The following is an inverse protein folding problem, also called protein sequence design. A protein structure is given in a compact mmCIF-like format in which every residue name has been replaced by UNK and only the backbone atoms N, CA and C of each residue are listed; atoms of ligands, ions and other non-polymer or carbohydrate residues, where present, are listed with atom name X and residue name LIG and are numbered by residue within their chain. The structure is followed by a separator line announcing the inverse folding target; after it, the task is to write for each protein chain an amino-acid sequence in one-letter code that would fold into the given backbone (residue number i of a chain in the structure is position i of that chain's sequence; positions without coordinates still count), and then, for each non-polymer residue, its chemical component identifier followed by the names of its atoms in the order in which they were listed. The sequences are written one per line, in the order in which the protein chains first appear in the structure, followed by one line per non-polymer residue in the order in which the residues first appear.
data_IF_079174183418
#
_entry.id   IF_079174183418
#
_cell.length_a   1.000
_cell.length_b   1.000
_cell.length_c   1.000
_cell.angle_alpha   90.00
_cell.angle_beta   90.00
_cell.angle_gamma   90.00
#
_symmetry.space_group_name_H-M   'P 1'
#
loop_
_entity.id
_entity.type
_entity.pdbx_description
1 polymer ?
#
# COMPACT_ATOMS: atom_id res chain seq x y z
N UNK A 1 12.31 -43.79 35.53
CA UNK A 1 12.53 -42.80 35.69
C UNK A 1 13.37 -42.19 34.14
N UNK A 2 13.99 -43.58 33.49
CA UNK A 2 14.95 -42.78 32.24
C UNK A 2 14.73 -42.28 31.02
N UNK A 3 13.40 -42.75 30.77
CA UNK A 3 12.33 -42.16 29.46
C UNK A 3 12.19 -40.52 29.60
N UNK A 4 12.18 -40.19 31.06
CA UNK A 4 11.49 -38.57 30.58
C UNK A 4 12.87 -37.71 30.99
N UNK A 5 14.11 -38.02 31.08
CA UNK A 5 15.43 -37.50 31.27
C UNK A 5 15.85 -37.36 29.51
N UNK A 6 15.81 -38.25 28.57
CA UNK A 6 16.36 -38.50 27.13
C UNK A 6 15.27 -37.25 26.66
N UNK A 7 13.45 -37.71 26.55
CA UNK A 7 12.60 -36.65 25.82
C UNK A 7 13.20 -35.12 26.77
N UNK A 8 13.78 -35.01 27.78
CA UNK A 8 13.71 -33.19 27.77
C UNK A 8 15.11 -33.10 27.04
N UNK A 9 16.54 -33.75 27.27
CA UNK A 9 17.41 -33.10 26.39
C UNK A 9 17.14 -33.45 25.14
N UNK A 10 16.24 -34.06 23.96
CA UNK A 10 15.87 -34.16 23.10
C UNK A 10 15.51 -32.70 22.40
N UNK A 11 14.12 -32.37 23.64
CA UNK A 11 13.70 -31.18 23.17
C UNK A 11 14.59 -30.12 23.43
N UNK A 12 15.13 -29.90 24.39
CA UNK A 12 16.55 -28.92 24.57
C UNK A 12 17.45 -28.89 23.19
N UNK A 13 17.63 -29.74 22.53
CA UNK A 13 18.66 -29.93 21.49
C UNK A 13 17.97 -29.33 19.98
N UNK A 14 16.71 -29.62 20.36
CA UNK A 14 15.64 -29.15 19.02
C UNK A 14 15.78 -27.44 18.95
N UNK A 15 15.19 -27.13 20.60
CA UNK A 15 15.10 -25.60 20.46
C UNK A 15 16.62 -24.56 20.76
N UNK A 16 17.22 -24.82 20.56
CA UNK A 16 18.99 -24.72 20.52
C UNK A 16 19.15 -24.92 19.10
N UNK A 17 19.04 -25.81 18.35
CA UNK A 17 19.00 -25.63 17.06
C UNK A 17 17.79 -24.93 16.01
N UNK A 18 17.29 -24.62 16.71
CA UNK A 18 15.82 -23.25 16.20
C UNK A 18 16.68 -22.11 16.20
N UNK A 19 17.20 -21.86 17.01
CA UNK A 19 17.83 -20.84 17.72
C UNK A 19 19.07 -20.41 17.12
N UNK A 20 19.93 -21.25 16.61
CA UNK A 20 21.04 -21.09 15.75
C UNK A 20 20.40 -21.09 14.14
N UNK A 21 19.54 -21.44 13.65
CA UNK A 21 18.84 -21.36 12.61
C UNK A 21 18.21 -19.53 12.40
N UNK A 22 17.57 -19.33 13.04
CA UNK A 22 16.99 -17.77 13.31
C UNK A 22 18.16 -17.03 13.40
N UNK A 23 19.33 -17.02 13.95
CA UNK A 23 20.69 -16.24 14.28
C UNK A 23 21.82 -16.18 12.81
N UNK A 24 21.71 -17.53 11.87
CA UNK A 24 22.38 -17.47 10.65
C UNK A 24 21.55 -16.88 9.87
N UNK A 25 19.84 -17.19 9.84
CA UNK A 25 18.86 -16.18 9.02
C UNK A 25 19.44 -14.74 8.88
N UNK A 26 19.61 -14.65 10.26
CA UNK A 26 19.21 -12.98 10.26
C UNK A 26 20.60 -12.45 10.18
N UNK A 27 21.91 -13.26 10.09
CA UNK A 27 23.53 -12.35 9.61
C UNK A 27 23.02 -12.53 7.60
N UNK A 28 22.40 -13.53 7.39
CA UNK A 28 22.33 -13.97 5.68
C UNK A 28 21.36 -12.22 5.57
N UNK A 29 20.61 -12.37 6.20
CA UNK A 29 19.27 -10.92 6.28
C UNK A 29 20.32 -9.85 5.65
N UNK A 30 21.00 -9.73 7.16
CA UNK A 30 22.17 -8.38 7.09
C UNK A 30 23.15 -8.22 6.17
N UNK A 31 23.73 -9.27 5.46
CA UNK A 31 24.73 -9.05 4.71
C UNK A 31 23.45 -9.30 3.26
N UNK A 32 22.60 -9.77 2.92
CA UNK A 32 21.83 -9.29 2.18
C UNK A 32 21.42 -7.83 1.82
N UNK A 33 20.87 -7.33 2.99
CA UNK A 33 20.66 -5.71 3.05
C UNK A 33 22.69 -4.80 2.76
N UNK A 34 22.92 -5.43 3.25
CA UNK A 34 24.42 -4.75 3.16
C UNK A 34 24.79 -4.94 1.84
N UNK A 35 24.62 -6.05 1.22
CA UNK A 35 25.07 -5.93 -0.27
C UNK A 35 24.18 -5.35 -1.22
N UNK A 36 23.04 -4.97 -1.29
CA UNK A 36 21.81 -4.37 -1.88
C UNK A 36 21.89 -2.62 -1.85
N UNK A 37 22.72 -2.24 -0.43
CA UNK A 37 23.46 -1.31 -0.23
C UNK A 37 24.59 -0.67 -0.99
N UNK A 38 24.89 -1.80 -1.35
CA UNK A 38 26.46 -1.07 -1.92
C UNK A 38 26.23 -1.70 -3.74
N UNK A 39 25.03 -2.11 -4.35
CA UNK A 39 25.01 -1.79 -6.12
C UNK A 39 24.06 -0.19 -6.42
N UNK A 40 23.57 0.27 -5.73
CA UNK A 40 23.16 1.32 -6.16
C UNK A 40 24.18 2.26 -7.36
N UNK A 41 24.81 1.51 -8.47
CA UNK A 41 25.25 2.16 -9.26
C UNK A 41 24.68 3.59 -9.47
N UNK A 42 25.52 4.67 -10.06
CA UNK A 42 24.49 6.06 -10.01
C UNK A 42 23.40 5.55 -11.77
N UNK A 43 22.56 6.06 -11.15
CA UNK A 43 21.11 6.02 -12.58
C UNK A 43 22.18 6.76 -13.39
N UNK A 44 22.86 5.93 -14.58
CA UNK A 44 23.46 6.36 -15.63
C UNK A 44 22.41 7.76 -16.43
N UNK A 45 22.56 8.89 -16.07
CA UNK A 45 21.64 9.94 -17.07
C UNK A 45 21.56 9.70 -18.30
N UNK A 46 20.49 9.60 -19.14
CA UNK A 46 20.70 9.71 -20.65
C UNK A 46 21.32 10.86 -20.76
N UNK A 47 22.10 10.30 -22.54
CA UNK A 47 22.63 11.52 -23.25
C UNK A 47 21.52 12.21 -23.57
N UNK A 48 21.19 13.40 -24.31
CA UNK A 48 20.35 14.27 -25.24
C UNK A 48 19.78 13.61 -26.37
N UNK A 49 20.47 12.71 -26.82
CA UNK A 49 20.10 12.06 -27.82
C UNK A 49 19.66 10.75 -27.37
N UNK A 50 19.83 9.97 -26.16
CA UNK A 50 19.03 8.85 -25.99
C UNK A 50 17.79 9.29 -25.26
N UNK A 51 17.86 10.48 -24.59
CA UNK A 51 16.62 11.23 -24.58
C UNK A 51 15.57 11.61 -24.97
N UNK A 52 16.25 12.18 -26.51
CA UNK A 52 15.48 12.75 -27.65
C UNK A 52 15.04 11.32 -28.70
N UNK A 53 15.59 10.04 -28.69
CA UNK A 53 15.27 9.33 -29.19
C UNK A 53 14.12 8.06 -28.18
N UNK A 54 14.08 8.59 -27.14
CA UNK A 54 13.03 7.86 -26.44
C UNK A 54 11.92 8.66 -25.61
N UNK A 55 12.42 9.75 -26.06
CA UNK A 55 10.91 10.92 -26.59
C UNK A 55 10.24 10.63 -27.61
N UNK A 56 10.78 10.43 -28.71
CA UNK A 56 10.27 9.83 -30.16
C UNK A 56 9.49 8.65 -29.89
N UNK A 57 9.76 7.70 -29.06
CA UNK A 57 9.41 6.15 -29.16
C UNK A 57 8.25 6.39 -28.42
N UNK A 58 8.64 6.69 -27.43
CA UNK A 58 7.07 7.00 -26.06
C UNK A 58 5.94 7.56 -26.43
N UNK A 59 6.46 8.77 -27.51
CA UNK A 59 5.23 9.80 -28.27
C UNK A 59 4.60 8.60 -29.45
N UNK A 60 5.51 7.97 -29.76
CA UNK A 60 5.19 7.09 -31.18
C UNK A 60 4.21 5.84 -30.63
N UNK A 61 4.78 5.08 -29.54
CA UNK A 61 3.59 4.09 -28.17
C UNK A 61 2.36 5.16 -28.52
N UNK A 62 1.94 5.73 -27.82
CA UNK A 62 1.16 6.58 -27.16
C UNK A 62 0.48 7.08 -28.57
N UNK A 63 0.65 7.42 -29.57
CA UNK A 63 0.32 7.28 -31.05
C UNK A 63 -0.91 6.42 -31.49
N UNK A 64 0.07 5.16 -31.73
CA UNK A 64 -0.64 3.58 -32.05
C UNK A 64 -1.50 3.06 -30.88
N UNK A 65 -1.40 3.79 -29.58
CA UNK A 65 -2.45 3.37 -28.65
C UNK A 65 -3.87 3.71 -28.93
N UNK A 66 -3.78 5.38 -28.73
CA UNK A 66 -4.84 5.89 -29.67
C UNK A 66 -5.55 5.35 -31.17
N UNK A 67 -4.84 5.04 -31.95
CA UNK A 67 -4.84 4.17 -32.65
C UNK A 67 -5.66 2.61 -32.68
N UNK A 68 -5.15 2.57 -31.58
CA UNK A 68 -5.64 1.30 -31.20
C UNK A 68 -5.21 -0.35 -31.59
N UNK A 69 -3.98 0.25 -31.75
CA UNK A 69 -2.67 -0.87 -32.69
C UNK A 69 -1.95 -1.17 -31.67
N UNK A 70 -2.14 -1.68 -30.78
CA UNK A 70 -1.93 -2.00 -29.23
C UNK A 70 -0.44 -3.28 -29.63
N UNK A 71 -0.42 -3.60 -30.36
CA UNK A 71 0.75 -4.85 -30.38
C UNK A 71 1.95 -4.34 -30.75
N UNK A 72 1.68 -3.19 -32.16
CA UNK A 72 2.99 -2.05 -32.20
C UNK A 72 3.17 -0.91 -31.05
N UNK A 73 2.14 -0.74 -29.94
CA UNK A 73 2.45 0.27 -28.92
C UNK A 73 3.36 -0.78 -28.14
N UNK A 74 2.87 -1.88 -27.70
CA UNK A 74 3.40 -2.92 -26.93
C UNK A 74 5.25 -2.95 -27.29
N UNK A 75 5.60 -3.42 -28.59
CA UNK A 75 6.97 -3.30 -29.19
C UNK A 75 7.80 -1.83 -29.00
N UNK A 76 7.32 -0.78 -29.52
CA UNK A 76 7.75 0.30 -29.15
C UNK A 76 8.03 0.54 -27.61
N UNK A 77 7.29 0.52 -26.66
CA UNK A 77 6.83 0.75 -24.84
C UNK A 77 8.32 -0.45 -24.92
N UNK A 78 8.61 -1.44 -25.52
CA UNK A 78 9.93 -2.71 -25.02
C UNK A 78 10.96 -1.53 -24.90
N UNK A 79 11.07 -1.25 -26.88
CA UNK A 79 12.14 0.02 -27.35
C UNK A 79 12.60 0.96 -26.27
N UNK A 80 11.53 1.66 -26.29
CA UNK A 80 11.42 2.66 -24.29
C UNK A 80 12.54 2.19 -23.94
N UNK A 81 12.30 0.46 -23.24
CA UNK A 81 12.96 0.71 -21.93
C UNK A 81 14.05 0.43 -22.44
N UNK A 82 14.59 -0.57 -23.91
CA UNK A 82 16.21 -0.35 -23.90
C UNK A 82 16.61 0.45 -23.99
N UNK A 83 16.49 1.78 -24.21
CA UNK A 83 16.63 2.93 -24.13
C UNK A 83 16.50 3.61 -22.65
N UNK A 84 15.94 3.65 -21.99
CA UNK A 84 15.91 4.05 -20.25
C UNK A 84 15.07 3.02 -19.56
N UNK A 85 16.09 1.67 -19.13
CA UNK A 85 15.55 0.63 -18.12
C UNK A 85 14.50 1.53 -17.13
N UNK A 86 15.01 2.45 -16.67
CA UNK A 86 13.97 3.09 -15.31
C UNK A 86 13.26 4.13 -15.96
N UNK A 87 12.55 4.00 -17.34
CA UNK A 87 11.72 4.94 -17.38
C UNK A 87 9.96 4.69 -16.47
N UNK A 88 10.12 5.71 -15.36
CA UNK A 88 8.28 5.33 -15.36
C UNK A 88 7.42 5.18 -15.39
N UNK A 89 7.70 5.98 -17.25
CA UNK A 89 6.27 6.59 -17.59
C UNK A 89 5.94 4.87 -18.72
N UNK A 90 7.42 4.82 -18.96
CA UNK A 90 7.06 3.47 -19.61
C UNK A 90 7.12 2.40 -19.02
N UNK A 91 7.71 2.12 -18.27
CA UNK A 91 7.20 0.82 -17.22
C UNK A 91 5.79 0.96 -16.48
N UNK A 92 4.96 2.19 -16.08
CA UNK A 92 3.72 1.84 -16.45
C UNK A 92 3.00 1.49 -16.79
N UNK A 93 3.20 1.84 -18.68
CA UNK A 93 2.46 1.64 -19.59
C UNK A 93 1.96 0.10 -20.24
N UNK A 94 3.78 -0.02 -19.69
CA UNK A 94 4.45 -1.77 -20.17
C UNK A 94 3.68 -2.46 -19.11
N UNK A 95 2.95 -2.09 -17.82
CA UNK A 95 2.39 -3.12 -16.45
C UNK A 95 0.95 -3.19 -17.29
N UNK A 96 -0.09 -1.89 -18.03
CA UNK A 96 -1.38 -2.02 -18.23
C UNK A 96 -1.29 -3.23 -19.16
N UNK A 97 -0.07 -3.70 -19.99
CA UNK A 97 -0.01 -4.52 -21.18
C UNK A 97 -0.06 -5.36 -20.40
N UNK A 98 1.09 -5.77 -19.55
CA UNK A 98 1.16 -7.22 -19.01
C UNK A 98 0.16 -7.84 -18.16
N UNK A 99 -0.89 -6.67 -17.45
CA UNK A 99 -1.84 -6.98 -16.86
C UNK A 99 -3.30 -7.22 -17.91
N UNK A 100 -3.38 -6.82 -19.41
CA UNK A 100 -4.19 -7.17 -20.07
C UNK A 100 -3.58 -8.57 -20.34
N UNK A 101 -2.54 -8.72 -20.86
CA UNK A 101 -2.05 -10.38 -21.25
C UNK A 101 -1.88 -11.19 -20.10
N UNK A 102 -2.61 -11.07 -18.75
CA UNK A 102 -2.63 -11.53 -17.48
C UNK A 102 -1.13 -12.54 -17.08
N UNK A 103 -0.01 -11.74 -17.60
CA UNK A 103 1.20 -11.55 -17.20
C UNK A 103 1.58 -10.99 -15.65
N UNK A 104 0.32 -11.10 -14.64
CA UNK A 104 0.76 -10.36 -13.97
C UNK A 104 1.69 -10.30 -13.07
N UNK A 105 2.45 -11.07 -13.08
CA UNK A 105 3.99 -10.88 -12.10
C UNK A 105 4.83 -9.88 -12.69
N UNK A 106 4.90 -9.88 -14.35
CA UNK A 106 5.41 -9.22 -14.95
C UNK A 106 4.89 -7.76 -15.17
N UNK A 107 3.46 -7.32 -14.80
CA UNK A 107 2.70 -6.29 -14.51
C UNK A 107 3.23 -5.92 -12.93
N UNK A 108 3.35 -6.41 -12.10
CA UNK A 108 3.78 -6.12 -10.42
C UNK A 108 4.81 -5.27 -10.69
N UNK A 109 6.20 -6.18 -11.13
CA UNK A 109 7.04 -5.81 -11.45
C UNK A 109 7.52 -4.53 -11.97
N UNK A 110 6.60 -4.25 -13.07
CA UNK A 110 7.46 -3.17 -13.72
C UNK A 110 6.43 -2.03 -13.07
N UNK A 111 5.07 -2.01 -12.24
CA UNK A 111 4.45 -0.90 -11.19
C UNK A 111 5.17 -0.91 -9.87
N UNK A 112 5.83 -1.86 -9.35
CA UNK A 112 6.67 -1.50 -8.28
C UNK A 112 7.83 -0.69 -8.65
N UNK A 113 8.80 -1.10 -9.80
CA UNK A 113 9.82 -0.21 -10.15
C UNK A 113 9.19 1.00 -10.52
N UNK A 114 7.99 1.34 -11.27
CA UNK A 114 8.11 2.49 -11.92
C UNK A 114 7.79 3.61 -10.68
N UNK A 115 6.69 2.88 -9.26
CA UNK A 115 6.47 3.48 -8.26
C UNK A 115 7.89 4.26 -7.10
N UNK A 116 8.84 2.72 -7.78
CA UNK A 116 10.63 3.30 -7.10
C UNK A 116 11.10 4.64 -7.64
N UNK A 117 10.98 4.53 -9.51
CA UNK A 117 11.57 5.42 -9.69
C UNK A 117 10.64 7.15 -9.51
N UNK A 118 9.98 7.38 -9.71
CA UNK A 118 8.93 8.39 -9.21
C UNK A 118 8.11 8.15 -7.99
N UNK A 119 8.29 8.37 -7.13
CA UNK A 119 7.72 8.10 -5.37
C UNK A 119 6.66 9.08 -5.72
N UNK A 120 7.08 10.18 -5.93
CA UNK A 120 6.17 11.33 -6.10
C UNK A 120 4.45 11.19 -7.04
N UNK A 121 4.45 10.36 -8.18
CA UNK A 121 3.81 9.88 -9.00
C UNK A 121 2.34 9.66 -8.24
N UNK A 122 1.10 10.25 -7.69
CA UNK A 122 0.28 9.22 -7.09
C UNK A 122 -0.20 8.55 -8.04
N UNK A 123 -0.36 8.33 -8.96
CA UNK A 123 -1.42 7.85 -10.09
C UNK A 123 0.08 6.52 -10.31
N UNK A 124 1.14 6.28 -10.16
CA UNK A 124 1.75 5.13 -10.21
C UNK A 124 1.67 4.14 -8.72
N UNK A 125 1.22 4.96 -8.14
CA UNK A 125 1.23 4.27 -6.20
C UNK A 125 -0.69 4.16 -6.28
N UNK A 126 -0.95 4.75 -6.86
CA UNK A 126 -2.31 4.14 -6.97
C UNK A 126 -2.54 3.05 -7.76
N UNK A 127 -1.78 3.05 -8.87
CA UNK A 127 -2.00 1.83 -9.73
C UNK A 127 -1.37 0.22 -8.89
N UNK A 128 -0.37 0.62 -8.43
CA UNK A 128 -0.02 -0.31 -7.44
C UNK A 128 -0.43 -0.74 -6.27
N UNK A 129 -1.30 0.41 -5.78
CA UNK A 129 -2.54 -0.49 -4.32
C UNK A 129 -3.39 -1.05 -4.81
N UNK A 130 -4.14 -0.63 -6.08
CA UNK A 130 -4.91 -1.45 -6.33
C UNK A 130 -5.07 -2.41 -6.77
N UNK A 131 -3.36 -3.10 -7.90
CA UNK A 131 -3.01 -4.16 -7.88
C UNK A 131 -3.05 -5.25 -6.80
N UNK A 132 -1.95 -4.55 -5.58
CA UNK A 132 -1.58 -5.29 -4.70
C UNK A 132 -3.49 -5.50 -3.64
N UNK A 133 -4.01 -4.79 -4.02
CA UNK A 133 -5.82 -4.97 -3.44
C UNK A 133 -6.28 -6.38 -4.08
N UNK A 134 -6.22 -6.36 -5.31
CA UNK A 134 -7.21 -7.27 -6.61
C UNK A 134 -5.97 -9.03 -6.33
N UNK A 135 -4.66 -8.52 -5.81
CA UNK A 135 -4.10 -9.94 -5.55
C UNK A 135 -4.38 -10.30 -3.89
N UNK A 136 -5.72 -9.64 -3.16
CA UNK A 136 -5.19 -9.88 -1.84
C UNK A 136 -3.83 -9.94 -0.60
N UNK A 137 -2.87 -8.74 -1.66
CA UNK A 137 -1.84 -9.21 -0.94
C UNK A 137 -1.74 -8.07 0.18
N UNK A 138 -2.98 -8.12 1.24
CA UNK A 138 -2.92 -6.70 1.67
C UNK A 138 -2.64 -6.11 2.46
N UNK A 139 -0.90 -6.48 3.45
CA UNK A 139 -0.14 -5.77 4.40
C UNK A 139 0.84 -5.34 3.23
N UNK A 140 0.39 -5.49 1.66
CA UNK A 140 1.56 -4.82 1.29
C UNK A 140 0.75 -3.91 0.37
N UNK A 141 -0.22 -3.53 0.08
CA UNK A 141 -1.20 -3.19 0.43
C UNK A 141 -1.31 -1.76 1.00
N UNK A 142 -1.81 -2.08 2.51
CA UNK A 142 -1.52 -1.45 4.17
C UNK A 142 -0.24 -0.52 3.86
N UNK A 143 0.74 -0.59 3.55
CA UNK A 143 1.72 0.04 4.29
C UNK A 143 2.27 0.84 2.90
N UNK A 144 1.66 0.54 1.65
CA UNK A 144 1.91 1.66 0.55
C UNK A 144 0.22 2.63 0.43
N UNK A 145 -0.12 2.27 0.72
CA UNK A 145 -1.13 3.28 1.15
C UNK A 145 -1.02 4.15 2.46
N UNK A 146 -0.27 3.66 3.56
CA UNK A 146 -0.26 4.47 4.33
C UNK A 146 0.92 5.62 4.18
N UNK A 147 1.85 4.95 3.58
CA UNK A 147 2.57 5.78 2.64
C UNK A 147 2.32 7.39 2.22
N UNK A 148 1.27 6.96 1.17
CA UNK A 148 0.09 7.34 -0.19
C UNK A 148 0.19 8.35 0.86
N UNK A 149 -0.67 7.99 1.98
CA UNK A 149 -1.43 9.02 2.92
C UNK A 149 -0.65 10.60 3.47
N UNK A 150 0.23 10.00 4.14
CA UNK A 150 1.41 10.97 4.49
C UNK A 150 1.95 11.83 3.30
N UNK A 151 2.37 11.43 2.25
CA UNK A 151 2.54 11.80 0.69
C UNK A 151 2.10 12.87 0.19
N UNK A 152 0.91 12.30 0.25
CA UNK A 152 -0.13 12.92 -0.92
C UNK A 152 -1.39 13.36 0.07
N UNK A 153 -0.71 14.17 1.37
CA UNK A 153 -1.89 14.58 1.98
C UNK A 153 -3.24 15.29 1.42
N UNK A 154 -3.04 15.75 0.32
CA UNK A 154 -4.45 16.11 -0.47
C UNK A 154 -5.58 15.19 -0.86
N UNK A 155 -5.06 13.95 -0.84
CA UNK A 155 -6.12 13.12 -1.27
C UNK A 155 -6.47 12.26 -0.73
N UNK A 156 -7.79 12.01 -0.42
CA UNK A 156 -8.09 11.07 0.49
C UNK A 156 -8.39 9.69 0.54
N UNK A 157 -8.34 9.21 -1.25
CA UNK A 157 -8.14 8.23 -1.49
C UNK A 157 -7.28 7.03 -0.62
N UNK A 158 -6.10 7.06 -0.30
CA UNK A 158 -5.38 6.19 -0.02
C UNK A 158 -6.07 6.03 2.24
N UNK A 159 -6.64 7.24 2.28
CA UNK A 159 -7.39 6.66 3.93
C UNK A 159 -8.55 6.31 3.92
N UNK A 160 -9.64 5.93 2.88
CA UNK A 160 -10.45 5.26 2.11
C UNK A 160 -10.22 4.06 2.12
N UNK A 161 -9.14 3.39 1.17
CA UNK A 161 -9.05 2.03 1.22
C UNK A 161 -8.33 1.48 2.13
N UNK A 162 -7.70 2.05 3.47
CA UNK A 162 -7.23 1.71 4.27
C UNK A 162 -8.14 1.33 5.42
N UNK A 163 -9.51 1.88 5.02
CA UNK A 163 -10.54 2.00 6.12
C UNK A 163 -11.20 0.60 5.97
N UNK A 164 -11.74 0.22 4.28
CA UNK A 164 -11.39 -0.91 3.89
C UNK A 164 -10.95 -2.09 4.26
N UNK A 165 -9.55 -1.68 4.18
CA UNK A 165 -8.95 -2.74 4.42
C UNK A 165 -8.88 -3.32 6.01
N UNK A 166 -8.97 -2.08 7.13
CA UNK A 166 -8.81 -2.70 7.99
C UNK A 166 -10.00 -3.05 9.02
N UNK A 167 -11.14 -2.61 8.24
CA UNK A 167 -12.63 -2.96 8.60
C UNK A 167 -12.51 -4.59 8.47
N UNK A 168 -12.12 -5.10 6.90
CA UNK A 168 -12.03 -6.58 6.82
C UNK A 168 -11.75 -7.31 7.76
N UNK A 169 -10.26 -6.70 8.33
CA UNK A 169 -9.63 -7.06 8.97
C UNK A 169 -10.06 -7.08 10.38
N UNK A 170 -11.14 -6.73 10.53
CA UNK A 170 -11.42 -6.29 12.32
C UNK A 170 -10.61 -5.27 12.99
N UNK A 171 -9.35 -4.60 12.48
CA UNK A 171 -8.71 -4.24 13.05
C UNK A 171 -9.37 -2.74 13.88
N UNK A 172 -10.31 -2.60 14.41
CA UNK A 172 -10.97 -1.40 15.01
C UNK A 172 -10.42 -0.42 15.86
N UNK A 173 -8.56 -0.81 16.06
CA UNK A 173 -7.89 0.60 16.28
C UNK A 173 -7.67 1.53 15.49
N UNK A 174 -6.93 0.69 14.24
CA UNK A 174 -6.34 0.89 13.10
C UNK A 174 -7.91 2.40 12.55
N UNK A 175 -8.64 1.48 12.30
CA UNK A 175 -9.85 1.85 12.08
C UNK A 175 -10.44 3.11 12.28
N UNK A 176 -10.51 3.21 13.43
CA UNK A 176 -10.26 4.79 14.50
C UNK A 176 -9.34 5.75 13.95
N UNK A 177 -8.27 5.39 14.40
CA UNK A 177 -7.06 6.01 13.54
C UNK A 177 -7.20 6.71 12.51
N UNK A 178 -7.64 5.54 11.14
CA UNK A 178 -8.57 6.02 9.58
C UNK A 178 -9.61 7.50 9.70
N UNK A 179 -10.72 7.14 10.54
CA UNK A 179 -11.82 7.32 10.72
C UNK A 179 -10.92 9.13 11.29
N UNK A 180 -10.64 9.45 12.43
CA UNK A 180 -9.72 10.59 12.80
C UNK A 180 -8.64 11.32 11.83
N UNK A 181 -7.98 10.68 11.23
CA UNK A 181 -7.35 11.79 10.16
C UNK A 181 -8.28 12.09 8.85
N UNK A 182 -9.25 11.21 9.04
CA UNK A 182 -10.42 11.64 7.97
C UNK A 182 -11.25 12.88 8.26
N UNK A 183 -11.53 12.74 9.68
CA UNK A 183 -12.11 14.25 10.22
C UNK A 183 -11.28 15.14 10.42
N UNK A 184 -9.55 14.87 10.80
CA UNK A 184 -9.00 15.94 11.12
C UNK A 184 -8.60 16.80 9.43
N UNK A 185 -8.99 16.35 8.17
CA UNK A 185 -8.94 17.18 6.83
C UNK A 185 -10.29 17.20 6.27
N UNK A 186 -11.67 16.28 6.41
CA UNK A 186 -12.93 16.76 6.27
C UNK A 186 -13.80 17.82 6.55
N UNK A 187 -13.09 17.88 8.30
CA UNK A 187 -13.66 18.38 9.67
C UNK A 187 -14.79 17.42 9.83
N UNK A 188 -15.42 17.98 11.42
CA UNK A 188 -16.61 17.18 11.97
C UNK A 188 -17.79 16.70 11.28
N UNK A 189 -17.90 15.73 10.90
CA UNK A 189 -18.74 14.51 9.92
C UNK A 189 -19.54 13.86 10.86
N UNK A 190 -21.02 13.48 10.85
CA UNK A 190 -21.64 12.77 11.32
C UNK A 190 -21.45 11.57 10.89
N UNK A 191 -21.23 11.10 9.68
CA UNK A 191 -20.96 9.54 9.28
C UNK A 191 -20.16 9.30 9.84
N UNK A 192 -18.81 10.17 10.04
CA UNK A 192 -17.47 9.56 10.58
C UNK A 192 -17.59 9.07 12.19
N UNK A 193 -18.61 10.36 12.92
CA UNK A 193 -18.45 9.82 14.34
C UNK A 193 -19.42 8.52 14.04
N UNK A 194 -20.39 8.85 13.79
CA UNK A 194 -21.52 7.49 13.52
C UNK A 194 -20.44 6.10 13.78
N UNK A 195 -19.60 6.39 13.05
CA UNK A 195 -18.85 5.05 12.45
C UNK A 195 -17.88 4.73 13.68
N UNK A 196 -17.46 5.70 14.38
CA UNK A 196 -16.14 5.71 15.45
C UNK A 196 -17.18 5.28 16.65
N UNK A 197 -18.62 5.53 16.89
CA UNK A 197 -19.31 5.71 18.27
C UNK A 197 -20.08 3.80 17.47
N UNK A 198 -20.18 3.21 16.58
CA UNK A 198 -20.44 1.85 16.27
C UNK A 198 -19.12 1.35 16.73
N UNK A 199 -18.44 1.41 16.63
CA UNK A 199 -17.04 0.67 16.29
C UNK A 199 -16.75 0.32 18.13
N UNK A 200 -16.62 1.84 18.65
CA UNK A 200 -16.75 1.45 20.71
C UNK A 200 -17.84 0.99 21.31
N UNK A 201 -19.03 0.93 20.67
CA UNK A 201 -19.81 -0.14 21.28
C UNK A 201 -19.47 -1.51 20.76
N UNK A 202 -19.24 -1.25 19.85
CA UNK A 202 -18.63 -3.44 19.69
C UNK A 202 -17.00 -3.54 20.53
N UNK A 203 -16.00 -2.43 20.85
CA UNK A 203 -15.07 -2.33 21.44
C UNK A 203 -15.20 -2.91 23.14
N UNK A 204 -16.71 -2.33 23.32
CA UNK A 204 -17.25 -2.02 24.95
C UNK A 204 -16.72 -0.95 25.60
N UNK A 205 -16.56 -0.25 24.59
CA UNK A 205 -15.36 1.03 25.55
C UNK A 205 -16.87 2.08 25.20
N UNK A 206 -17.73 2.00 26.04
CA UNK A 206 -18.80 3.06 26.44
C UNK A 206 -18.52 4.60 26.34
N UNK A 207 -17.33 4.43 27.22
CA UNK A 207 -16.75 5.81 27.24
C UNK A 207 -16.79 6.71 25.98
N UNK A 208 -15.72 5.93 25.25
CA UNK A 208 -15.64 6.76 23.97
C UNK A 208 -16.71 6.85 23.11
N UNK A 209 -17.60 6.02 23.15
CA UNK A 209 -19.08 5.84 22.59
C UNK A 209 -19.92 7.10 22.85
N UNK A 210 -19.78 7.50 24.39
CA UNK A 210 -20.81 8.45 24.93
C UNK A 210 -19.98 9.73 24.10
N UNK A 211 -18.81 9.80 24.52
CA UNK A 211 -17.95 11.33 23.77
C UNK A 211 -17.95 11.69 22.37
N UNK A 212 -17.91 10.68 21.54
CA UNK A 212 -18.53 10.79 20.19
C UNK A 212 -19.94 11.18 19.87
N UNK A 213 -21.10 10.41 20.45
CA UNK A 213 -22.35 11.20 20.72
C UNK A 213 -22.39 12.24 21.01
N UNK A 214 -22.20 12.23 22.24
CA UNK A 214 -21.92 14.36 23.25
C UNK A 214 -21.43 15.13 22.18
N UNK A 215 -20.26 14.78 21.58
CA UNK A 215 -19.47 15.69 20.66
C UNK A 215 -20.55 16.01 18.94
N UNK A 216 -21.32 14.90 19.12
CA UNK A 216 -22.23 15.25 17.73
C UNK A 216 -24.03 16.29 18.36
N UNK A 217 -23.56 15.83 19.84
CA UNK A 217 -25.16 16.50 20.31
C UNK A 217 -24.65 18.40 20.01
N UNK A 218 -22.89 18.71 20.81
CA UNK A 218 -22.63 19.71 20.15
C UNK A 218 -22.90 20.60 18.75
N UNK A 219 -22.74 19.78 18.28
CA UNK A 219 -22.24 20.16 16.87
C UNK A 219 -23.74 20.98 15.90
N UNK A 220 -24.70 19.76 16.73
CA UNK A 220 -25.96 19.85 15.75
C UNK A 220 -27.21 19.69 16.80
N UNK A 221 -26.83 20.67 17.93
CA UNK A 221 -27.93 21.04 18.77
C UNK A 221 -29.12 21.21 19.12
N UNK A 222 -29.96 20.96 17.59
CA UNK A 222 -31.27 21.13 17.18
C UNK A 222 -31.48 20.02 16.95
N UNK A 223 -30.95 18.61 16.79
CA UNK A 223 -30.73 17.52 16.49
C UNK A 223 -31.41 16.61 17.40
N UNK A 224 -32.52 16.26 17.76
CA UNK A 224 -33.31 15.12 18.58
C UNK A 224 -32.57 14.09 18.48
N UNK A 225 -32.38 13.31 17.33
CA UNK A 225 -31.96 11.80 17.35
C UNK A 225 -30.51 11.51 17.90
N UNK A 226 -29.44 12.78 18.05
CA UNK A 226 -28.62 12.64 18.93
C UNK A 226 -28.55 12.43 20.59
N UNK A 227 -29.44 13.87 20.99
CA UNK A 227 -30.20 13.52 22.64
C UNK A 227 -30.69 12.24 22.62
N UNK A 228 -31.39 11.66 22.32
CA UNK A 228 -32.22 10.45 22.47
C UNK A 228 -31.24 9.51 22.47
N UNK A 229 -30.35 9.07 21.50
CA UNK A 229 -29.04 8.18 21.68
C UNK A 229 -28.01 8.61 22.51
N UNK A 230 -27.53 9.72 23.01
CA UNK A 230 -27.38 9.63 24.14
C UNK A 230 -27.59 10.02 25.53
N UNK A 231 -28.80 9.39 25.75
CA UNK A 231 -30.18 8.86 26.99
C UNK A 231 -29.86 7.52 27.21
N UNK A 232 -29.58 6.83 26.00
CA UNK A 232 -29.22 4.86 25.58
C UNK A 232 -28.12 4.77 26.43
N UNK A 233 -27.11 5.39 25.84
CA UNK A 233 -25.71 5.13 26.30
C UNK A 233 -25.20 5.58 27.52
#
# INVERSE_FOLDING_TARGET
TYGVQAANVQASKEKMSGYGRSEKARKELKKRKKSKKADVSPVKELTPEQQRRYDYFFLEAARLKVQKDYDAAFDVLQHCLTINPNASSALYEMAQYYMYLKQVPLGQAALEKAVENAPHNYWYAQGLANLYMQQNETERAAALLENMAVRFSDKLDPLYNLLEIYNRQEEYDKVIGILNKLEERMGKNEQLSMEKFRIYLQKKDDKSAFHEIESLVEEYPNDMRYQVVLGDV
#
